data_IF_873310373212
#
_entry.id   IF_873310373212
#
_cell.length_a   1.000
_cell.length_b   1.000
_cell.length_c   1.000
_cell.angle_alpha   90.00
_cell.angle_beta   90.00
_cell.angle_gamma   90.00
#
_symmetry.space_group_name_H-M   'P 1'
#
loop_
_entity.id
_entity.type
_entity.pdbx_description
1 polymer ?
#
# COMPACT_ATOMS: atom_id res chain seq x y z
N UNK A 1 -12.51 -9.63 -38.46
CA UNK A 1 -12.65 -10.48 -37.21
C UNK A 1 -10.62 -10.34 -36.93
N UNK A 2 -10.44 -9.30 -36.10
CA UNK A 2 -9.26 -9.30 -34.98
C UNK A 2 -9.32 -9.80 -33.91
N UNK A 3 -8.43 -10.51 -33.21
CA UNK A 3 -8.93 -11.08 -31.46
C UNK A 3 -8.52 -10.25 -30.61
N UNK A 4 -9.55 -9.79 -29.96
CA UNK A 4 -8.81 -8.79 -28.60
C UNK A 4 -8.75 -10.12 -27.56
N UNK A 5 -7.32 -10.23 -27.38
CA UNK A 5 -6.82 -11.37 -26.40
C UNK A 5 -5.54 -10.71 -25.86
N UNK A 6 -5.64 -9.25 -25.11
CA UNK A 6 -4.46 -9.14 -24.14
C UNK A 6 -4.52 -8.19 -23.50
N UNK A 7 -5.81 -8.04 -22.72
CA UNK A 7 -6.12 -6.93 -21.25
C UNK A 7 -6.10 -8.16 -19.78
N UNK A 8 -6.25 -9.16 -19.86
CA UNK A 8 -6.57 -10.20 -19.40
C UNK A 8 -4.81 -11.19 -18.46
N UNK A 9 -3.90 -10.50 -19.28
CA UNK A 9 -2.53 -11.74 -18.64
C UNK A 9 -1.80 -10.59 -17.50
N UNK A 10 -2.25 -9.21 -17.29
CA UNK A 10 -2.01 -8.20 -16.47
C UNK A 10 -2.21 -8.85 -15.02
N UNK A 11 -3.16 -9.65 -15.00
CA UNK A 11 -3.18 -9.10 -13.59
C UNK A 11 -3.07 -10.71 -12.58
N UNK A 12 -2.65 -11.38 -13.58
CA UNK A 12 -1.74 -13.12 -13.04
C UNK A 12 -0.54 -12.96 -12.51
N UNK A 13 0.24 -11.52 -12.81
CA UNK A 13 1.99 -11.24 -12.13
C UNK A 13 1.97 -10.40 -11.62
N UNK A 14 0.42 -10.05 -10.52
CA UNK A 14 0.57 -9.32 -9.35
C UNK A 14 0.54 -10.11 -8.14
N UNK A 15 -0.13 -11.29 -7.84
CA UNK A 15 0.14 -12.04 -7.22
C UNK A 15 1.30 -12.61 -6.74
N UNK A 16 1.47 -12.70 -7.89
CA UNK A 16 3.65 -13.61 -7.34
C UNK A 16 4.20 -12.72 -7.06
N UNK A 17 4.50 -11.24 -6.91
CA UNK A 17 5.11 -10.23 -6.04
C UNK A 17 5.25 -9.93 -4.58
N UNK A 18 3.32 -10.55 -4.23
CA UNK A 18 3.53 -10.30 -2.55
C UNK A 18 3.47 -11.21 -2.25
N UNK A 19 3.76 -12.80 -2.28
CA UNK A 19 4.55 -13.94 -2.32
C UNK A 19 6.49 -13.28 -2.18
N UNK A 20 6.98 -12.37 -2.72
CA UNK A 20 8.22 -11.87 -2.23
C UNK A 20 8.88 -11.96 -0.99
N UNK A 21 7.83 -11.09 -0.37
CA UNK A 21 8.11 -10.87 0.99
C UNK A 21 8.07 -11.94 2.28
N UNK A 22 7.63 -13.07 1.92
CA UNK A 22 7.71 -14.35 2.77
C UNK A 22 9.41 -14.99 3.60
N UNK A 23 10.10 -14.04 3.07
CA UNK A 23 11.77 -14.70 3.65
C UNK A 23 12.15 -14.41 4.82
N UNK A 24 11.62 -14.22 5.96
CA UNK A 24 12.06 -14.22 7.39
C UNK A 24 11.88 -15.53 8.70
N UNK A 25 11.34 -16.45 8.24
CA UNK A 25 9.75 -17.26 8.88
C UNK A 25 11.17 -18.33 9.48
N UNK A 26 12.30 -18.31 9.57
CA UNK A 26 12.88 -19.63 10.65
C UNK A 26 14.34 -19.27 11.69
N UNK A 27 13.67 -18.80 13.13
CA UNK A 27 14.60 -18.88 13.81
C UNK A 27 14.15 -17.64 15.05
N UNK A 28 12.69 -17.23 15.08
CA UNK A 28 12.73 -16.24 16.36
C UNK A 28 12.14 -17.29 17.42
N UNK A 29 12.86 -16.83 18.93
CA UNK A 29 12.27 -17.79 19.94
C UNK A 29 10.79 -17.49 20.29
N UNK A 30 10.55 -18.31 21.16
CA UNK A 30 8.93 -17.68 21.62
C UNK A 30 9.08 -16.66 22.66
N UNK A 31 7.75 -15.71 22.23
CA UNK A 31 8.02 -14.44 22.82
C UNK A 31 6.89 -14.50 24.19
N UNK A 32 8.14 -14.64 25.27
CA UNK A 32 6.98 -14.30 26.54
C UNK A 32 6.25 -13.18 26.92
N UNK A 33 4.79 -13.77 26.79
CA UNK A 33 3.50 -12.75 26.94
C UNK A 33 3.81 -12.16 28.03
N UNK A 34 3.82 -10.65 28.07
CA UNK A 34 3.91 -9.64 29.00
C UNK A 34 2.36 -9.45 29.43
N UNK A 35 1.51 -10.11 30.86
CA UNK A 35 0.43 -9.66 30.99
C UNK A 35 0.34 -8.12 31.41
N UNK A 36 0.03 -6.98 30.45
CA UNK A 36 0.32 -5.85 31.60
C UNK A 36 -0.30 -4.69 29.77
N UNK A 37 0.13 -4.98 28.72
CA UNK A 37 -0.52 -3.87 27.80
C UNK A 37 -2.07 -4.23 27.58
N UNK A 38 -2.76 -2.96 28.68
CA UNK A 38 -4.14 -2.55 28.14
C UNK A 38 -4.15 -2.85 26.15
N UNK A 39 -4.85 -3.28 25.44
CA UNK A 39 -5.14 -3.33 23.98
C UNK A 39 -5.40 -2.02 24.25
N UNK A 40 -4.84 -0.69 23.32
CA UNK A 40 -5.38 0.74 23.04
C UNK A 40 -6.59 0.04 22.11
N UNK A 41 -7.77 0.27 22.28
CA UNK A 41 -8.65 0.62 21.19
C UNK A 41 -7.98 1.49 20.09
N UNK A 42 -7.64 0.41 19.00
CA UNK A 42 -7.18 0.87 17.71
C UNK A 42 -8.20 2.01 16.89
N UNK A 43 -8.04 2.71 15.91
CA UNK A 43 -9.19 3.43 15.56
C UNK A 43 -9.15 2.31 14.27
N UNK A 44 -10.33 2.94 13.57
CA UNK A 44 -11.35 2.15 12.64
C UNK A 44 -10.76 2.87 11.46
N UNK A 45 -10.27 2.35 10.57
CA UNK A 45 -10.16 2.56 9.27
C UNK A 45 -11.69 2.64 8.28
N UNK A 46 -11.38 3.94 7.73
CA UNK A 46 -12.74 3.90 7.14
C UNK A 46 -12.79 3.18 5.58
N UNK A 47 -13.81 3.08 5.23
CA UNK A 47 -13.94 2.23 3.53
C UNK A 47 -13.53 3.37 2.15
N UNK A 48 -13.57 4.62 2.80
CA UNK A 48 -12.94 5.76 1.95
C UNK A 48 -11.87 6.56 2.70
N UNK A 49 -10.98 7.32 1.69
CA UNK A 49 -10.40 8.18 2.18
C UNK A 49 -10.66 9.38 1.97
N UNK A 50 -11.42 9.18 0.19
CA UNK A 50 -11.37 10.47 -0.08
C UNK A 50 -12.08 9.96 -1.89
N UNK A 51 -12.89 10.89 -2.48
CA UNK A 51 -13.55 10.22 -4.16
C UNK A 51 -12.01 9.26 -4.47
N UNK A 52 -11.32 9.47 -4.35
CA UNK A 52 -9.98 8.71 -5.11
C UNK A 52 -10.08 7.18 -4.64
N UNK A 53 -9.70 6.95 -3.20
CA UNK A 53 -9.09 6.00 -2.66
C UNK A 53 -10.02 5.17 -1.81
N UNK A 54 -10.82 4.44 -1.98
CA UNK A 54 -12.07 2.95 -1.80
C UNK A 54 -11.25 2.09 -1.02
N UNK A 55 -11.21 1.57 -0.39
CA UNK A 55 -10.52 0.32 0.24
C UNK A 55 -11.24 -0.68 -0.65
N UNK A 56 -10.15 -2.29 -0.49
CA UNK A 56 -10.04 -2.99 -1.50
C UNK A 56 -11.30 -3.60 -1.30
N UNK A 57 -10.96 -4.02 -0.39
CA UNK A 57 -12.60 -4.81 0.54
C UNK A 57 -14.08 -4.63 0.26
N UNK A 58 -13.93 -2.84 0.05
CA UNK A 58 -14.92 -2.67 -0.08
C UNK A 58 -15.67 -1.55 -1.69
N UNK A 59 -14.51 -2.10 -2.70
CA UNK A 59 -15.04 -1.64 -3.80
C UNK A 59 -16.09 -2.54 -4.49
N UNK A 60 -16.86 -1.88 -5.05
CA UNK A 60 -18.09 -2.27 -5.56
C UNK A 60 -18.24 -2.30 -7.56
N UNK A 61 -18.65 -3.71 -7.63
CA UNK A 61 -18.81 -3.09 -9.63
C UNK A 61 -19.37 -1.82 -9.92
N UNK A 62 -19.76 -1.26 -8.95
CA UNK A 62 -20.76 0.66 -9.69
C UNK A 62 -19.27 1.39 -9.34
N UNK A 63 -18.60 1.24 -8.55
CA UNK A 63 -17.17 1.76 -8.29
C UNK A 63 -16.27 1.58 -9.77
N UNK A 64 -16.05 0.11 -9.90
CA UNK A 64 -15.31 -0.11 -11.36
C UNK A 64 -15.88 -0.18 -12.50
N UNK A 65 -17.32 0.48 -12.79
CA UNK A 65 -17.79 0.53 -13.95
C UNK A 65 -17.87 -0.61 -14.57
N UNK A 66 -18.69 -1.63 -13.81
CA UNK A 66 -18.92 -3.43 -14.31
C UNK A 66 -20.28 -3.56 -14.91
N UNK A 67 -20.35 -3.75 -16.55
CA UNK A 67 -21.59 -3.44 -16.98
C UNK A 67 -21.72 -5.30 -17.61
N UNK A 68 -20.93 -5.99 -17.01
CA UNK A 68 -21.08 -7.57 -17.32
C UNK A 68 -20.90 -8.37 -16.48
N UNK A 69 -22.20 -8.98 -16.28
CA UNK A 69 -22.15 -10.28 -15.54
C UNK A 69 -20.88 -10.87 -14.75
N UNK A 70 -19.89 -11.18 -15.49
CA UNK A 70 -18.51 -11.58 -15.38
C UNK A 70 -17.98 -10.48 -14.53
N UNK A 71 -17.66 -9.30 -14.96
CA UNK A 71 -16.97 -8.51 -14.65
C UNK A 71 -17.35 -8.38 -13.03
N UNK A 72 -18.83 -8.07 -12.68
CA UNK A 72 -18.95 -8.18 -11.92
C UNK A 72 -19.08 -9.14 -10.79
N UNK A 73 -18.51 -10.15 -11.10
CA UNK A 73 -18.31 -11.63 -10.39
C UNK A 73 -17.14 -11.53 -9.78
N UNK A 74 -15.79 -11.36 -10.46
CA UNK A 74 -14.49 -10.57 -10.77
C UNK A 74 -14.50 -9.88 -9.58
N UNK A 75 -14.81 -8.59 -9.81
CA UNK A 75 -14.90 -7.73 -8.81
C UNK A 75 -15.29 -8.08 -7.19
N UNK A 76 -16.36 -8.65 -7.09
CA UNK A 76 -16.98 -8.90 -5.63
C UNK A 76 -15.51 -9.87 -5.42
N UNK A 77 -15.39 -11.30 -5.92
CA UNK A 77 -14.51 -12.22 -5.85
C UNK A 77 -13.27 -11.47 -5.48
N UNK A 78 -12.28 -10.27 -6.18
CA UNK A 78 -11.30 -9.58 -5.86
C UNK A 78 -11.64 -8.64 -4.20
N UNK A 79 -12.86 -8.12 -4.12
CA UNK A 79 -13.06 -7.33 -2.43
C UNK A 79 -13.27 -8.25 -1.58
N UNK A 80 -13.40 -9.56 -2.03
CA UNK A 80 -13.41 -10.64 -0.86
C UNK A 80 -11.75 -11.14 -0.31
N UNK A 81 -11.21 -11.59 -1.67
CA UNK A 81 -9.88 -11.63 -1.55
C UNK A 81 -9.12 -10.69 -0.87
N UNK A 82 -9.54 -9.33 -0.76
CA UNK A 82 -8.66 -8.67 -0.33
C UNK A 82 -9.18 -8.39 1.37
N UNK A 83 -10.57 -8.82 1.61
CA UNK A 83 -10.82 -9.03 2.88
C UNK A 83 -10.11 -9.63 3.64
N UNK A 84 -10.25 -11.04 2.77
CA UNK A 84 -9.52 -12.50 3.81
C UNK A 84 -7.93 -11.68 3.74
N UNK A 85 -7.25 -10.98 2.75
CA UNK A 85 -5.66 -10.68 2.59
C UNK A 85 -5.38 -9.87 4.27
N UNK A 86 -6.20 -8.44 4.33
CA UNK A 86 -6.90 -7.65 5.70
C UNK A 86 -6.60 -8.41 6.77
N UNK A 87 -7.73 -9.71 6.85
CA UNK A 87 -7.38 -10.32 8.26
C UNK A 87 -6.64 -10.91 8.54
N UNK A 88 -5.51 -11.87 7.39
CA UNK A 88 -4.53 -12.41 7.91
C UNK A 88 -3.65 -11.86 8.14
N UNK A 89 -3.55 -10.45 7.17
CA UNK A 89 -2.20 -9.43 7.28
C UNK A 89 -2.17 -8.84 9.15
N UNK A 90 -3.45 -8.66 9.44
CA UNK A 90 -3.89 -8.31 10.91
C UNK A 90 -3.30 -8.93 11.25
N UNK A 91 -3.88 -10.53 11.30
CA UNK A 91 -3.82 -11.31 12.69
C UNK A 91 -2.22 -11.48 12.47
N UNK A 92 -1.63 -11.56 11.39
CA UNK A 92 0.05 -11.53 11.53
C UNK A 92 0.81 -10.70 12.44
N UNK A 93 0.25 -9.31 12.03
CA UNK A 93 0.67 -8.16 13.13
C UNK A 93 0.56 -8.00 14.22
N UNK A 94 -0.86 -8.97 14.58
CA UNK A 94 -1.55 -8.49 16.07
C UNK A 94 -0.34 -9.72 16.84
N UNK A 95 0.13 -10.49 16.40
CA UNK A 95 1.06 -11.93 16.60
C UNK A 95 2.59 -10.78 16.98
N UNK A 96 2.91 -9.58 16.39
CA UNK A 96 4.38 -9.06 16.75
C UNK A 96 4.22 -7.51 17.49
N UNK A 97 2.93 -6.87 17.09
CA UNK A 97 2.61 -6.08 18.02
C UNK A 97 1.12 -5.60 18.72
N UNK A 98 1.03 -6.98 19.21
CA UNK A 98 -0.47 -7.08 20.06
C UNK A 98 -1.51 -6.99 19.28
N UNK A 99 -1.56 -6.14 18.58
CA UNK A 99 -3.13 -5.62 17.59
C UNK A 99 -2.70 -5.13 16.82
N UNK A 100 -3.41 -5.02 15.56
CA UNK A 100 -3.68 -3.87 13.91
C UNK A 100 -4.63 -3.85 13.73
N UNK A 101 -4.48 -2.59 12.82
CA UNK A 101 -5.46 -2.20 11.93
C UNK A 101 -4.95 -1.85 10.98
N UNK A 102 -5.24 -2.91 10.02
CA UNK A 102 -5.02 -2.88 8.15
C UNK A 102 -5.67 -2.64 7.32
N UNK A 103 -5.38 -2.03 6.58
CA UNK A 103 -6.24 -1.38 5.56
C UNK A 103 -5.79 -0.80 3.87
N UNK A 104 -6.13 -1.84 2.79
CA UNK A 104 -5.39 -1.32 1.72
C UNK A 104 -6.64 -0.20 0.93
N UNK A 105 -6.27 0.44 0.18
CA UNK A 105 -6.73 1.37 -0.84
C UNK A 105 -6.40 1.50 -1.95
N UNK A 106 -7.47 1.67 -3.17
CA UNK A 106 -7.22 1.67 -4.88
C UNK A 106 -7.46 3.06 -5.25
N UNK A 107 -6.58 3.65 -6.10
CA UNK A 107 -7.42 4.89 -6.88
C UNK A 107 -8.15 4.19 -8.28
N UNK A 108 -9.53 4.24 -7.87
CA UNK A 108 -10.98 3.86 -8.48
C UNK A 108 -10.83 4.34 -9.57
N UNK A 109 -10.65 5.91 -9.73
CA UNK A 109 -10.67 6.58 -10.91
C UNK A 109 -9.82 6.49 -12.24
N UNK A 110 -8.33 5.88 -11.64
CA UNK A 110 -7.13 5.56 -12.99
C UNK A 110 -7.81 4.50 -13.27
N UNK A 111 -8.34 3.19 -12.19
CA UNK A 111 -8.75 1.86 -12.99
C UNK A 111 -9.35 2.07 -13.91
N UNK A 112 -10.72 2.83 -14.03
CA UNK A 112 -11.88 2.80 -15.34
C UNK A 112 -11.40 3.67 -15.92
N UNK A 113 -9.71 4.38 -16.39
CA UNK A 113 -9.70 5.36 -17.34
C UNK A 113 -9.61 4.52 -18.85
N UNK A 114 -10.22 4.69 -19.82
CA UNK A 114 -10.21 3.59 -20.94
C UNK A 114 -8.92 3.42 -21.68
N UNK A 115 -7.65 4.42 -21.17
CA UNK A 115 -6.32 4.25 -21.42
C UNK A 115 -4.92 3.93 -20.44
N UNK A 116 -5.51 3.33 -19.44
CA UNK A 116 -4.59 3.29 -18.79
C UNK A 116 -3.54 2.22 -19.02
N UNK A 117 -2.36 2.29 -19.55
CA UNK A 117 -1.32 1.92 -19.24
C UNK A 117 -0.14 1.61 -17.75
N UNK A 118 -0.52 3.04 -16.99
CA UNK A 118 -0.05 2.91 -15.58
C UNK A 118 -0.86 1.88 -14.86
N UNK A 119 0.28 0.93 -13.89
CA UNK A 119 -1.06 0.44 -12.89
C UNK A 119 -1.67 1.39 -12.28
N UNK A 120 -2.87 1.56 -11.53
CA UNK A 120 -3.42 2.27 -10.26
C UNK A 120 -2.61 2.60 -9.24
N UNK A 121 -2.98 3.55 -8.36
CA UNK A 121 -2.32 4.37 -7.62
C UNK A 121 -2.84 3.31 -6.14
N UNK A 122 -1.95 2.65 -5.47
CA UNK A 122 -2.66 1.95 -4.34
C UNK A 122 -1.96 2.17 -2.78
N UNK A 123 -2.52 2.10 -1.82
CA UNK A 123 -1.94 2.88 -0.08
C UNK A 123 -2.42 1.02 0.62
N UNK A 124 -1.51 1.33 1.41
CA UNK A 124 -1.66 0.14 2.76
C UNK A 124 -1.77 1.16 3.46
N UNK A 125 -2.68 1.02 4.55
CA UNK A 125 -2.32 1.59 5.88
C UNK A 125 -2.09 0.70 7.28
N UNK A 126 -1.14 0.84 7.75
CA UNK A 126 -1.29 -0.04 9.05
C UNK A 126 -1.11 0.69 10.17
N UNK A 127 -1.85 0.33 11.32
CA UNK A 127 -1.80 1.16 12.78
C UNK A 127 -1.77 0.13 13.44
N UNK A 128 -0.39 0.00 14.60
CA UNK A 128 -0.21 -0.49 15.61
C UNK A 128 0.12 0.02 16.91
N UNK A 129 -0.45 -0.33 17.97
CA UNK A 129 0.03 0.57 19.17
C UNK A 129 1.28 0.71 19.81
N UNK A 130 1.42 1.62 20.67
CA UNK A 130 2.79 2.14 21.14
C UNK A 130 3.65 2.12 19.81
N UNK A 131 4.91 2.94 20.01
CA UNK A 131 5.88 3.44 19.19
C UNK A 131 6.63 1.81 18.74
N UNK A 132 6.08 1.61 17.66
CA UNK A 132 6.54 0.43 16.54
C UNK A 132 8.03 0.37 16.01
N UNK A 133 8.95 1.68 17.15
CA UNK A 133 10.40 1.69 16.44
C UNK A 133 10.64 1.83 15.40
N UNK A 134 12.04 2.09 15.00
CA UNK A 134 12.31 2.15 13.83
C UNK A 134 13.08 0.39 12.78
N UNK A 135 11.96 0.50 11.74
CA UNK A 135 11.73 -0.41 10.62
C UNK A 135 11.86 -0.08 9.14
N UNK A 136 13.33 -0.33 8.87
CA UNK A 136 13.42 0.38 7.60
C UNK A 136 14.14 -0.59 6.64
N UNK A 137 13.37 -1.13 5.69
CA UNK A 137 12.93 -2.26 4.86
C UNK A 137 14.16 -2.74 4.10
N UNK A 138 14.79 -1.40 3.54
CA UNK A 138 15.82 -1.17 2.75
C UNK A 138 17.04 -0.96 3.46
N UNK A 139 17.38 -0.54 4.46
CA UNK A 139 18.35 -0.79 5.60
C UNK A 139 18.72 0.94 6.08
N UNK A 140 19.26 1.69 6.36
CA UNK A 140 19.45 2.92 6.55
C UNK A 140 20.03 3.81 5.07
N UNK A 141 20.84 2.94 4.73
CA UNK A 141 21.99 3.76 3.56
C UNK A 141 20.93 3.99 2.06
N UNK A 142 21.43 5.19 1.75
CA UNK A 142 20.87 5.22 0.34
C UNK A 142 21.44 4.55 -0.71
N UNK A 143 20.76 4.21 -1.76
CA UNK A 143 21.12 3.15 -2.84
C UNK A 143 20.58 4.17 -4.16
N UNK A 144 21.93 4.31 -4.33
CA UNK A 144 21.68 4.92 -5.87
C UNK A 144 22.55 4.10 -6.63
N UNK A 145 21.67 3.32 -7.35
CA UNK A 145 22.12 1.92 -8.34
C UNK A 145 21.15 2.64 -9.82
N UNK A 146 22.12 2.42 -10.99
CA UNK A 146 21.47 2.69 -11.96
C UNK A 146 20.01 2.43 -12.55
N UNK A 147 19.33 3.48 -12.23
CA UNK A 147 17.69 3.56 -12.61
C UNK A 147 17.19 2.94 -11.26
N UNK A 148 17.23 2.96 -10.38
CA UNK A 148 16.74 2.72 -8.75
C UNK A 148 17.39 3.51 -7.56
N UNK A 149 16.78 4.15 -6.72
CA UNK A 149 16.96 5.14 -5.90
C UNK A 149 16.26 5.09 -4.75
N UNK A 150 16.95 5.20 -3.47
CA UNK A 150 16.23 4.98 -2.16
C UNK A 150 16.67 6.49 -1.38
N UNK A 151 15.89 6.81 -0.69
CA UNK A 151 16.02 7.83 0.07
C UNK A 151 15.25 7.66 1.59
N UNK A 152 16.04 7.93 2.62
CA UNK A 152 15.14 8.32 3.86
C UNK A 152 15.28 9.65 4.19
N UNK A 153 14.21 10.68 4.20
CA UNK A 153 13.53 11.91 4.10
C UNK A 153 12.72 12.26 5.05
N UNK A 154 12.50 13.59 5.20
CA UNK A 154 11.29 14.02 5.85
C UNK A 154 10.18 15.07 4.57
N UNK A 155 9.36 14.24 4.73
CA UNK A 155 8.25 14.84 3.62
C UNK A 155 6.89 14.83 4.52
N UNK A 156 5.97 15.98 4.37
CA UNK A 156 5.05 16.92 5.14
C UNK A 156 5.54 17.14 6.32
N UNK A 157 6.66 16.98 7.14
CA UNK A 157 7.06 16.51 8.14
C UNK A 157 6.86 15.35 8.90
N UNK A 158 6.46 14.45 7.77
CA UNK A 158 6.89 12.67 8.31
C UNK A 158 8.27 12.05 7.92
N UNK A 159 8.66 10.76 8.81
CA UNK A 159 9.65 10.12 8.13
C UNK A 159 9.27 9.85 7.60
N UNK A 160 9.79 9.41 5.94
CA UNK A 160 9.75 8.70 4.73
C UNK A 160 10.53 7.59 4.01
N UNK A 161 9.96 7.04 4.22
CA UNK A 161 11.24 6.03 3.23
C UNK A 161 10.79 5.68 1.40
N UNK A 162 11.83 6.55 0.78
CA UNK A 162 11.74 7.22 -0.64
C UNK A 162 11.65 5.56 -1.32
N UNK A 163 11.79 4.79 -2.32
CA UNK A 163 12.41 4.35 -3.38
C UNK A 163 11.58 4.81 -4.58
N UNK A 164 12.34 5.42 -5.73
CA UNK A 164 11.98 5.36 -6.82
C UNK A 164 12.42 4.90 -8.16
N UNK A 165 12.44 4.57 -9.34
CA UNK A 165 12.72 4.39 -10.36
C UNK A 165 12.98 5.03 -11.73
N UNK A 166 14.08 5.87 -12.41
CA UNK A 166 14.34 6.44 -13.14
C UNK A 166 13.24 5.50 -14.76
N UNK A 167 12.89 6.60 -15.48
CA UNK A 167 12.18 6.47 -16.30
C UNK A 167 12.71 5.88 -17.52
N UNK A 168 12.79 4.57 -18.11
CA UNK A 168 13.63 3.93 -19.13
C UNK A 168 12.77 4.08 -20.19
N UNK A 169 13.79 4.08 -21.90
CA UNK A 169 13.02 4.09 -22.33
C UNK A 169 13.16 2.79 -23.22
N UNK A 170 11.72 2.26 -23.36
CA UNK A 170 11.37 0.81 -23.50
C UNK A 170 12.59 0.58 -24.82
N UNK A 171 12.70 0.92 -25.76
CA UNK A 171 13.63 0.42 -27.19
C UNK A 171 14.83 0.58 -26.93
N UNK A 172 15.49 1.79 -26.34
CA UNK A 172 17.03 1.69 -25.63
C UNK A 172 17.57 1.24 -24.62
N UNK A 173 16.70 0.98 -23.70
CA UNK A 173 16.97 0.08 -22.54
C UNK A 173 17.27 0.93 -21.24
N UNK A 174 17.55 2.54 -21.68
CA UNK A 174 18.44 3.70 -21.17
C UNK A 174 17.56 4.63 -20.43
N UNK A 175 17.81 5.25 -18.88
CA UNK A 175 16.93 6.18 -18.68
C UNK A 175 17.07 7.74 -19.44
N UNK A 176 15.92 7.75 -19.28
CA UNK A 176 15.14 8.90 -20.19
C UNK A 176 15.93 10.04 -19.92
N UNK A 177 15.95 10.36 -18.76
CA UNK A 177 16.17 11.81 -17.49
C UNK A 177 14.99 12.42 -17.22
N UNK A 178 14.33 11.79 -17.56
CA UNK A 178 12.81 12.56 -17.31
C UNK A 178 12.91 12.32 -15.80
N UNK A 179 11.84 13.42 -15.01
CA UNK A 179 11.84 13.63 -13.65
C UNK A 179 11.28 12.14 -13.55
N UNK A 180 11.25 11.92 -12.56
CA UNK A 180 9.94 10.58 -11.44
C UNK A 180 8.91 11.24 -11.44
N UNK A 181 7.64 10.37 -12.11
CA UNK A 181 6.22 10.52 -11.60
C UNK A 181 5.86 9.87 -11.13
N UNK A 182 4.44 9.98 -9.96
CA UNK A 182 4.09 9.72 -9.17
C UNK A 182 4.24 7.79 -9.18
N UNK A 183 3.72 7.07 -11.05
CA UNK A 183 4.05 6.01 -11.21
C UNK A 183 5.27 5.23 -10.76
N UNK A 184 6.30 6.28 -10.66
CA UNK A 184 7.65 5.51 -10.65
C UNK A 184 8.26 5.23 -8.94
N UNK A 185 7.11 5.92 -8.22
CA UNK A 185 7.65 5.80 -6.82
C UNK A 185 6.63 4.89 -5.78
N UNK A 186 7.30 3.97 -4.55
CA UNK A 186 6.83 3.62 -3.51
C UNK A 186 7.81 4.19 -2.34
N UNK A 187 6.51 4.97 -1.62
CA UNK A 187 6.56 4.96 -0.34
C UNK A 187 6.36 4.89 0.97
N UNK A 188 7.09 4.86 2.14
CA UNK A 188 6.49 4.83 3.40
C UNK A 188 6.77 5.86 4.08
N UNK A 189 5.61 6.41 4.48
CA UNK A 189 5.45 7.66 5.40
C UNK A 189 4.90 7.00 7.23
N UNK A 190 5.54 7.08 8.06
CA UNK A 190 5.41 7.09 9.51
C UNK A 190 5.57 8.33 10.32
N UNK A 191 4.19 8.05 10.83
CA UNK A 191 4.13 8.83 12.47
C UNK A 191 3.88 8.22 13.80
N UNK A 192 3.62 8.81 15.06
CA UNK A 192 3.17 8.09 16.05
C UNK A 192 2.74 9.56 16.79
N UNK A 193 0.95 9.18 16.77
CA UNK A 193 0.59 10.14 17.46
C UNK A 193 -0.43 9.10 19.05
N UNK A 194 -0.56 9.78 19.79
CA UNK A 194 -1.51 9.31 20.62
C UNK A 194 -1.39 8.07 21.16
N UNK A 195 -0.15 7.46 20.99
CA UNK A 195 0.14 6.25 21.76
C UNK A 195 0.30 5.29 20.77
N UNK A 196 0.25 5.57 19.63
CA UNK A 196 -0.03 4.36 18.40
C UNK A 196 0.22 4.94 17.19
N UNK A 197 1.29 4.07 16.75
CA UNK A 197 2.32 4.28 15.19
C UNK A 197 1.67 3.73 14.03
N UNK A 198 1.41 4.89 12.97
CA UNK A 198 0.59 4.61 11.62
C UNK A 198 1.51 4.66 10.62
N UNK A 199 1.47 3.85 9.88
CA UNK A 199 2.47 3.41 8.80
C UNK A 199 1.68 3.57 7.50
N UNK A 200 2.25 4.43 6.85
CA UNK A 200 1.54 4.33 5.19
C UNK A 200 2.28 4.57 4.00
N UNK A 201 1.93 2.95 3.36
CA UNK A 201 3.03 2.77 2.60
C UNK A 201 2.13 3.12 0.86
N UNK A 202 2.72 3.77 0.02
CA UNK A 202 1.72 4.15 -0.92
C UNK A 202 3.04 3.89 -2.16
N UNK A 203 2.34 3.47 -3.58
CA UNK A 203 2.61 2.58 -4.72
C UNK A 203 1.96 3.38 -5.89
N UNK A 204 2.73 4.11 -7.23
CA UNK A 204 2.13 4.96 -7.98
C UNK A 204 1.60 6.81 -7.59
N UNK A 205 2.23 7.08 -5.97
CA UNK A 205 2.01 8.28 -5.43
C UNK A 205 3.39 9.10 -5.24
N UNK A 206 3.24 10.21 -5.43
CA UNK A 206 4.28 10.67 -5.02
C UNK A 206 4.73 10.77 -3.89
N UNK A 207 6.09 11.36 -2.85
CA UNK A 207 6.25 11.48 -1.49
C UNK A 207 5.21 12.25 -0.45
N UNK A 208 5.27 13.48 -1.46
CA UNK A 208 4.27 14.52 -1.11
C UNK A 208 2.47 13.63 -1.17
N UNK A 209 1.69 13.23 -2.10
CA UNK A 209 0.84 12.40 -1.90
C UNK A 209 0.65 11.42 -0.65
N UNK A 210 1.70 10.76 -1.00
CA UNK A 210 1.76 9.41 0.15
C UNK A 210 1.71 10.39 2.00
N UNK A 211 2.46 11.59 1.52
CA UNK A 211 2.34 12.45 3.12
C UNK A 211 1.10 12.76 3.83
N UNK A 212 0.80 13.29 2.49
CA UNK A 212 -0.89 13.97 2.21
C UNK A 212 -1.73 12.66 2.75
N UNK A 213 -1.53 11.66 1.97
CA UNK A 213 -2.63 10.67 3.07
C UNK A 213 -2.66 10.09 4.02
N UNK A 214 -1.55 10.42 4.79
CA UNK A 214 -0.98 10.09 6.03
C UNK A 214 -1.59 11.28 6.92
N UNK A 215 -1.41 12.36 6.48
CA UNK A 215 -2.75 13.41 7.00
C UNK A 215 -4.07 13.35 6.93
N UNK A 216 -5.05 12.71 5.84
CA UNK A 216 -5.92 12.38 5.92
C UNK A 216 -6.58 10.98 6.05
N UNK A 217 -5.58 9.99 6.90
CA UNK A 217 -5.47 9.35 7.58
C UNK A 217 -6.12 9.81 8.97
N UNK A 218 -4.53 10.61 9.92
CA UNK A 218 -5.00 10.71 10.89
C UNK A 218 -5.88 12.02 11.44
N UNK A 219 -6.73 12.39 10.55
CA UNK A 219 -7.62 13.40 10.73
C UNK A 219 -9.25 12.48 10.68
N UNK A 220 -9.50 11.28 9.62
CA UNK A 220 -10.29 10.32 9.70
C UNK A 220 -10.11 9.82 10.66
N UNK A 221 -9.54 9.31 11.42
CA UNK A 221 -8.67 8.52 12.71
C UNK A 221 -9.11 8.90 14.08
N UNK A 222 -9.08 10.37 14.08
CA UNK A 222 -9.28 11.55 15.35
C UNK A 222 -10.61 11.65 15.39
N UNK A 223 -11.44 11.58 14.64
CA UNK A 223 -13.32 11.92 14.99
C UNK A 223 -13.56 10.90 15.47
N UNK A 224 -13.41 9.75 15.92
CA UNK A 224 -14.27 8.49 16.30
C UNK A 224 -13.73 8.54 18.15
#
# INVERSE_FOLDING_TARGET
MPIARSSLAGAATGVVLLAGAVGFGVGLPEVVENPGAHAADLPKLPDRLDDRFIALSAVTPEDGKATTPDAVAQMKAFATEAASSEKEAKERLAGIYDDAVVRSYLDVPATVAANATSRPATLAVTIVPGDAGLVIPNGPFQIDQSGTHYDLKKVGGYRCSVTWSETIDPTTGIPTGEKPTGANYQVDCRTDRDGVTYDVYGTGLTPEETAHYLDVVLEQTATD
#
